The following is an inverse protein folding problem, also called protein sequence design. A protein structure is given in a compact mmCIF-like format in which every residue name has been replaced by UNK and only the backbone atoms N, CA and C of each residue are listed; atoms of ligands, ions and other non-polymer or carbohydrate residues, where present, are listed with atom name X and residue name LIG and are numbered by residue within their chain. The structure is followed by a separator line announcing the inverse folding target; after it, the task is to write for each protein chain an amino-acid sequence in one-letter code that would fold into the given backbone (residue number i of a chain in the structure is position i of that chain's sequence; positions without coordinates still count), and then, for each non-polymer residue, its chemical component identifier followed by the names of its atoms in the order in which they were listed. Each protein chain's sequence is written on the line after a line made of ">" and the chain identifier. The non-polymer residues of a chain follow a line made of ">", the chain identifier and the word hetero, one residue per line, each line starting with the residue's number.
data_IF_438200851551
#
_entry.id   IF_438200851551
#
_cell.length_a   1.000
_cell.length_b   1.000
_cell.length_c   1.000
_cell.angle_alpha   90.00
_cell.angle_beta   90.00
_cell.angle_gamma   90.00
#
_symmetry.space_group_name_H-M   'P 1'
#
loop_
_entity.id
_entity.type
_entity.pdbx_description
1 polymer ?
#
# COMPACT_ATOMS: atom_id res chain seq x y z
N UNK A 1 20.69 49.99 -20.89
CA UNK A 1 21.17 48.83 -19.98
C UNK A 1 19.68 47.68 -20.60
N UNK A 2 20.14 46.07 -21.28
CA UNK A 2 19.06 45.88 -21.76
C UNK A 2 18.11 44.73 -21.37
N UNK A 3 17.13 45.16 -21.59
CA UNK A 3 15.93 44.17 -21.33
C UNK A 3 16.74 42.19 -21.06
N UNK A 4 17.77 42.32 -21.65
CA UNK A 4 17.94 40.89 -21.45
C UNK A 4 18.69 40.27 -20.13
N UNK A 5 19.11 41.28 -19.68
CA UNK A 5 19.60 41.39 -17.92
C UNK A 5 18.50 41.14 -16.91
N UNK A 6 17.48 41.78 -17.44
CA UNK A 6 16.10 41.44 -16.64
C UNK A 6 15.85 40.10 -16.75
N UNK A 7 15.51 39.38 -17.92
CA UNK A 7 15.26 38.32 -18.20
C UNK A 7 15.80 37.30 -17.14
N UNK A 8 17.13 37.46 -17.16
CA UNK A 8 17.71 35.95 -16.81
C UNK A 8 17.97 36.27 -15.43
N UNK A 9 17.88 37.64 -14.61
CA UNK A 9 17.63 37.42 -13.03
C UNK A 9 15.64 36.99 -12.69
N UNK A 10 15.19 37.28 -13.47
CA UNK A 10 13.81 36.68 -13.20
C UNK A 10 13.59 34.83 -13.48
N UNK A 11 14.42 34.47 -14.27
CA UNK A 11 14.65 33.34 -14.48
C UNK A 11 15.49 32.24 -13.41
N UNK A 12 16.39 33.24 -12.64
CA UNK A 12 17.38 32.59 -11.60
C UNK A 12 16.42 32.60 -9.82
N UNK A 13 15.51 33.86 -9.94
CA UNK A 13 15.05 33.86 -9.14
C UNK A 13 13.87 32.75 -8.57
N UNK A 14 13.07 32.78 -10.16
CA UNK A 14 12.11 31.03 -9.67
C UNK A 14 12.63 29.75 -9.81
N UNK A 15 14.00 29.75 -10.06
CA UNK A 15 15.02 28.00 -9.62
C UNK A 15 15.18 28.67 -8.34
N UNK A 16 15.77 29.43 -8.00
CA UNK A 16 15.79 29.56 -6.66
C UNK A 16 14.45 29.78 -5.49
N UNK A 17 13.42 30.42 -5.94
CA UNK A 17 12.12 29.90 -5.29
C UNK A 17 11.94 28.30 -4.87
N UNK A 18 11.81 27.99 -6.43
CA UNK A 18 11.36 26.22 -6.50
C UNK A 18 12.19 25.66 -5.47
N UNK A 19 13.67 25.89 -5.53
CA UNK A 19 14.84 25.33 -4.98
C UNK A 19 14.45 25.65 -3.47
N UNK A 20 14.13 26.60 -2.61
CA UNK A 20 13.39 27.01 -1.42
C UNK A 20 12.41 26.56 -1.18
N UNK A 21 11.60 26.27 -2.15
CA UNK A 21 10.12 25.54 -1.42
C UNK A 21 10.36 24.07 -1.66
N UNK A 22 11.41 23.66 -2.68
CA UNK A 22 11.57 22.46 -2.11
C UNK A 22 11.92 22.15 -1.29
N UNK A 23 13.14 22.79 -0.44
CA UNK A 23 13.94 22.54 0.69
C UNK A 23 13.12 22.80 1.62
N UNK A 24 11.86 23.26 1.85
CA UNK A 24 11.44 23.46 2.91
C UNK A 24 9.59 23.09 2.92
N UNK A 25 9.30 21.99 2.03
CA UNK A 25 8.27 21.02 1.84
C UNK A 25 8.78 19.73 1.94
N UNK A 26 9.18 19.08 2.60
CA UNK A 26 8.87 17.65 3.23
C UNK A 26 7.89 17.39 2.97
N UNK A 27 7.36 16.72 2.22
CA UNK A 27 6.01 16.11 1.96
C UNK A 27 5.65 15.56 3.30
N UNK A 28 4.42 15.83 4.04
CA UNK A 28 4.02 15.36 5.83
C UNK A 28 4.17 14.11 5.71
N UNK A 29 4.54 13.82 6.68
CA UNK A 29 4.80 12.44 7.11
C UNK A 29 3.16 11.90 7.75
N UNK A 30 3.00 10.70 6.60
CA UNK A 30 1.56 9.88 6.69
C UNK A 30 1.80 8.94 7.91
N UNK A 31 2.86 8.24 7.75
CA UNK A 31 2.87 6.89 9.07
C UNK A 31 4.36 6.97 9.21
N UNK A 32 4.62 7.07 10.63
CA UNK A 32 6.29 6.70 11.20
C UNK A 32 6.03 6.13 12.16
N UNK A 33 6.98 4.76 12.13
CA UNK A 33 6.88 4.11 13.04
C UNK A 33 8.31 4.08 13.47
N UNK A 34 8.04 4.31 14.82
CA UNK A 34 9.15 4.50 15.77
C UNK A 34 9.70 2.95 16.90
N UNK A 35 10.92 2.80 16.10
CA UNK A 35 11.19 1.58 17.13
C UNK A 35 10.56 0.51 17.96
N UNK A 36 9.92 -0.04 16.90
CA UNK A 36 8.32 -0.63 17.09
C UNK A 36 8.55 -2.47 16.95
N UNK A 37 8.41 -2.84 17.50
CA UNK A 37 8.51 -4.18 18.67
C UNK A 37 7.11 -4.82 18.82
N UNK A 38 7.08 -6.11 18.26
CA UNK A 38 5.77 -7.17 18.34
C UNK A 38 6.27 -8.15 18.85
N UNK A 39 5.51 -8.38 20.36
CA UNK A 39 5.65 -10.15 20.66
C UNK A 39 4.05 -10.65 21.29
N UNK A 40 4.35 -12.25 21.27
CA UNK A 40 3.02 -12.80 21.07
C UNK A 40 3.05 -13.50 22.53
N UNK A 41 2.31 -13.65 23.60
CA UNK A 41 2.92 -14.90 24.13
C UNK A 41 2.07 -16.09 23.63
N UNK A 42 3.16 -17.25 23.85
CA UNK A 42 3.05 -18.70 23.35
C UNK A 42 2.78 -19.80 24.49
N UNK A 43 2.46 -20.89 24.50
CA UNK A 43 2.47 -21.98 25.64
C UNK A 43 4.21 -22.38 25.49
N UNK A 44 5.06 -22.14 24.60
CA UNK A 44 6.64 -22.39 24.57
C UNK A 44 7.26 -21.39 24.95
N UNK A 45 6.60 -19.77 25.49
CA UNK A 45 7.14 -18.63 25.68
C UNK A 45 7.06 -17.30 24.74
N UNK A 46 8.06 -16.40 24.94
CA UNK A 46 7.58 -15.18 24.17
C UNK A 46 8.20 -15.41 22.35
N UNK A 47 7.32 -15.19 21.26
CA UNK A 47 7.65 -15.27 20.47
C UNK A 47 7.56 -14.01 19.98
N UNK A 48 8.82 -13.26 19.71
CA UNK A 48 8.92 -11.76 19.09
C UNK A 48 8.82 -11.84 17.73
N UNK A 49 7.56 -11.17 16.57
CA UNK A 49 7.51 -11.41 15.35
C UNK A 49 8.14 -10.52 14.24
N UNK A 50 7.85 -9.20 15.23
CA UNK A 50 9.15 -8.11 14.48
C UNK A 50 9.86 -7.13 15.38
N UNK A 51 10.78 -6.68 15.59
CA UNK A 51 11.63 -5.73 16.55
C UNK A 51 12.16 -4.87 15.91
N UNK A 52 12.17 -3.77 16.79
CA UNK A 52 12.77 -2.67 16.44
C UNK A 52 12.82 -2.01 15.01
N UNK A 53 11.39 -1.94 14.64
CA UNK A 53 11.27 -1.53 13.33
C UNK A 53 11.17 -0.10 13.15
N UNK A 54 11.80 0.41 12.05
CA UNK A 54 11.86 2.40 11.90
C UNK A 54 11.45 2.45 10.93
N UNK A 55 10.37 2.76 10.26
CA UNK A 55 9.86 3.07 8.83
C UNK A 55 8.98 4.65 8.83
N UNK A 56 9.73 5.86 8.02
CA UNK A 56 8.51 6.70 7.45
C UNK A 56 8.35 6.64 6.39
N UNK A 57 6.89 6.86 6.33
CA UNK A 57 6.37 7.13 4.59
C UNK A 57 5.67 8.39 4.65
N UNK A 58 5.75 9.20 3.63
CA UNK A 58 5.38 10.16 3.29
C UNK A 58 4.30 10.13 2.63
N UNK A 59 3.67 11.38 3.03
CA UNK A 59 2.06 11.58 2.86
C UNK A 59 2.34 11.38 0.99
N UNK A 60 1.13 10.78 0.30
CA UNK A 60 1.24 10.40 -1.00
C UNK A 60 2.51 8.88 -1.37
N UNK A 61 2.90 8.49 -1.21
CA UNK A 61 3.94 7.42 -1.20
C UNK A 61 3.14 5.93 -1.13
N UNK A 62 3.61 5.51 -2.36
CA UNK A 62 3.04 4.04 -2.18
C UNK A 62 4.63 3.29 -1.66
N UNK A 63 4.43 2.68 -0.44
CA UNK A 63 5.20 1.39 0.06
C UNK A 63 5.08 0.46 -0.24
N UNK A 64 5.65 -0.53 -1.09
CA UNK A 64 5.50 -2.14 -0.67
C UNK A 64 6.49 -2.72 0.13
N UNK A 65 6.09 -3.82 0.92
CA UNK A 65 6.87 -4.67 2.11
C UNK A 65 6.97 -6.18 1.49
N UNK A 66 8.23 -6.22 1.26
CA UNK A 66 8.53 -7.09 0.77
C UNK A 66 9.42 -8.76 1.91
N UNK A 67 9.26 -9.81 1.64
CA UNK A 67 9.99 -10.70 2.18
C UNK A 67 9.03 -12.25 2.40
N UNK A 68 10.06 -12.98 3.12
CA UNK A 68 9.49 -14.67 3.59
C UNK A 68 8.35 -14.31 3.73
N UNK A 69 7.33 -15.44 3.26
CA UNK A 69 6.21 -15.55 4.21
C UNK A 69 6.87 -16.18 6.06
N UNK A 70 6.00 -15.32 6.61
CA UNK A 70 6.33 -15.47 8.10
C UNK A 70 7.36 -14.47 8.69
N UNK A 71 7.37 -13.67 8.08
CA UNK A 71 8.63 -12.41 8.38
C UNK A 71 8.05 -11.67 9.20
N UNK A 72 6.78 -11.22 9.78
CA UNK A 72 5.85 -10.60 10.43
C UNK A 72 5.55 -9.20 9.04
N UNK A 73 5.05 -9.34 8.10
CA UNK A 73 4.72 -8.39 7.38
C UNK A 73 3.18 -8.44 7.60
N UNK A 74 2.41 -9.40 7.80
CA UNK A 74 1.16 -9.19 8.37
C UNK A 74 0.37 -8.36 9.72
N UNK A 75 2.12 -8.70 10.93
CA UNK A 75 2.22 -8.25 11.72
C UNK A 75 2.50 -6.96 12.07
N UNK A 76 3.11 -6.23 11.39
CA UNK A 76 3.86 -5.02 11.00
C UNK A 76 2.31 -4.54 10.11
N UNK A 77 1.55 -4.91 9.17
CA UNK A 77 0.21 -4.29 8.80
C UNK A 77 -0.98 -4.21 10.10
N UNK A 78 -0.79 -5.04 10.48
CA UNK A 78 -1.92 -5.01 11.53
C UNK A 78 -1.52 -4.37 12.90
N UNK A 79 0.01 -3.68 12.95
CA UNK A 79 0.06 -2.74 14.11
C UNK A 79 0.13 -1.64 13.47
N UNK A 80 0.09 -1.24 12.24
CA UNK A 80 -0.34 0.28 11.56
C UNK A 80 -1.66 0.42 11.52
N UNK A 81 -2.32 -0.51 11.29
CA UNK A 81 -4.41 -0.32 11.41
C UNK A 81 -4.46 -0.36 12.58
N UNK A 82 -3.73 -0.74 13.92
CA UNK A 82 -4.01 -0.49 15.12
C UNK A 82 -4.98 -1.81 15.48
N UNK A 83 -4.75 -2.96 14.34
CA UNK A 83 -5.72 -3.69 15.42
C UNK A 83 -4.58 -4.74 16.15
N UNK A 84 -3.18 -4.67 16.15
CA UNK A 84 -2.21 -5.63 16.76
C UNK A 84 -1.53 -4.13 17.30
N UNK A 85 -1.59 -4.22 19.00
CA UNK A 85 -0.94 -3.32 19.34
C UNK A 85 0.80 -3.70 19.75
N UNK A 86 1.51 -2.81 19.46
CA UNK A 86 3.00 -3.26 19.68
C UNK A 86 3.17 -2.86 21.25
N UNK A 87 4.12 -4.13 21.64
CA UNK A 87 4.57 -4.31 22.71
C UNK A 87 6.05 -3.43 23.27
N UNK A 88 6.49 -2.73 22.28
CA UNK A 88 7.44 -1.61 22.43
C UNK A 88 7.71 -0.44 21.13
N UNK A 89 7.65 0.43 21.31
CA UNK A 89 7.56 1.64 20.58
C UNK A 89 5.99 2.01 19.94
N UNK A 90 6.17 2.85 19.11
CA UNK A 90 4.54 3.22 18.46
C UNK A 90 4.32 3.46 17.00
N UNK A 91 3.53 3.21 16.79
CA UNK A 91 3.33 4.00 15.38
C UNK A 91 2.41 5.60 15.24
N UNK A 92 2.64 6.12 14.48
CA UNK A 92 1.88 7.33 14.13
C UNK A 92 1.38 7.54 13.11
N UNK A 93 -0.03 7.90 12.79
CA UNK A 93 -0.58 8.11 11.73
C UNK A 93 -0.93 9.03 11.16
N UNK A 94 -0.62 10.18 10.58
CA UNK A 94 -0.74 11.69 10.15
C UNK A 94 -0.66 12.66 11.45
N UNK A 95 0.43 11.60 12.48
CA UNK A 95 0.65 12.99 13.33
C UNK A 95 -0.40 12.33 15.03
N UNK A 96 -0.98 11.70 14.57
CA UNK A 96 -1.44 11.06 15.62
C UNK A 96 -1.56 9.29 15.99
N UNK A 97 -0.74 9.16 17.56
CA UNK A 97 -0.96 7.74 17.68
C UNK A 97 -1.84 6.72 17.45
N UNK A 98 -1.09 5.57 16.79
CA UNK A 98 -2.57 4.57 16.32
C UNK A 98 -2.77 3.86 17.66
N UNK A 99 -4.00 3.57 18.30
CA UNK A 99 -4.15 3.12 19.42
C UNK A 99 -5.35 1.84 19.70
N UNK A 100 -5.96 2.27 18.37
CA UNK A 100 -7.20 1.19 17.84
C UNK A 100 -7.14 1.33 16.16
N UNK A 101 -8.40 0.62 15.54
CA UNK A 101 -8.68 0.26 14.42
C UNK A 101 -9.10 1.65 14.02
N UNK A 102 -9.45 2.17 13.06
CA UNK A 102 -10.11 3.34 12.42
C UNK A 102 -10.53 3.86 11.12
N UNK A 103 -11.29 4.69 10.13
CA UNK A 103 -11.99 4.57 8.94
C UNK A 103 -11.06 5.65 8.52
N UNK A 104 -10.01 6.10 8.92
CA UNK A 104 -8.91 6.86 8.18
C UNK A 104 -7.73 6.15 7.60
N UNK A 105 -7.69 4.90 7.98
CA UNK A 105 -6.51 3.52 7.85
C UNK A 105 -7.40 2.54 7.29
N UNK A 106 -7.73 2.62 5.97
CA UNK A 106 -8.92 1.50 5.16
C UNK A 106 -7.99 -0.21 4.91
N UNK A 107 -8.25 -1.18 5.26
CA UNK A 107 -7.64 -2.79 4.95
C UNK A 107 -7.64 -3.29 4.74
N UNK A 108 -7.51 -3.88 3.02
CA UNK A 108 -7.27 -5.05 2.27
C UNK A 108 -6.69 -6.43 2.71
N UNK A 109 -7.46 -7.02 3.74
CA UNK A 109 -7.21 -8.72 3.80
C UNK A 109 -6.81 -9.38 2.88
N UNK A 110 -5.75 -10.61 2.88
CA UNK A 110 -5.89 -11.66 2.00
C UNK A 110 -7.10 -12.92 2.22
N UNK A 111 -7.59 -12.77 3.35
CA UNK A 111 -8.86 -13.54 3.65
C UNK A 111 -10.44 -12.78 2.92
N UNK A 112 -10.15 -12.03 2.27
CA UNK A 112 -11.05 -11.08 1.58
C UNK A 112 -12.18 -10.44 2.74
N UNK A 113 -12.67 -11.09 3.99
CA UNK A 113 -13.29 -10.66 5.01
C UNK A 113 -14.82 -10.14 4.54
N UNK A 114 -15.55 -10.67 3.49
CA UNK A 114 -16.53 -10.31 3.07
C UNK A 114 -17.46 -11.04 4.42
N UNK A 115 -18.76 -10.49 4.84
CA UNK A 115 -19.82 -10.66 5.29
C UNK A 115 -20.68 -12.03 4.14
N UNK A 116 -20.59 -12.98 4.23
CA UNK A 116 -21.23 -13.86 4.10
C UNK A 116 -22.64 -14.21 4.07
N UNK A 117 -23.31 -13.53 4.73
CA UNK A 117 -24.66 -13.39 4.53
C UNK A 117 -25.05 -12.27 3.62
N UNK A 118 -24.64 -10.63 3.28
CA UNK A 118 -24.79 -9.83 2.82
C UNK A 118 -24.53 -10.30 0.95
N UNK A 119 -25.14 -9.85 -0.05
CA UNK A 119 -24.92 -9.42 -1.27
C UNK A 119 -23.27 -8.72 -1.16
N UNK A 120 -22.94 -8.80 -2.48
CA UNK A 120 -21.71 -8.05 -3.40
C UNK A 120 -21.85 -6.16 -3.14
N UNK A 121 -23.04 -6.04 -3.27
CA UNK A 121 -23.79 -4.45 -3.58
C UNK A 121 -23.65 -4.40 -1.78
N UNK A 122 -24.38 -5.05 -0.86
CA UNK A 122 -23.80 -4.93 0.22
C UNK A 122 -23.02 -4.64 1.66
N UNK A 123 -22.26 -5.53 0.92
CA UNK A 123 -20.92 -5.63 1.41
C UNK A 123 -19.89 -4.40 1.38
N UNK A 124 -20.20 -3.61 0.19
CA UNK A 124 -19.78 -2.53 0.00
C UNK A 124 -20.41 -1.52 0.72
N UNK A 125 -22.31 -1.22 0.42
CA UNK A 125 -22.68 -0.39 0.95
C UNK A 125 -22.87 0.10 2.61
N UNK A 126 -22.96 -1.22 3.33
CA UNK A 126 -22.51 -1.16 4.58
C UNK A 126 -20.92 -0.59 5.05
N UNK A 127 -19.55 -0.30 4.28
CA UNK A 127 -18.69 0.40 4.80
C UNK A 127 -18.97 1.83 4.73
N UNK A 128 -19.36 1.62 3.31
CA UNK A 128 -19.60 3.32 2.60
C UNK A 128 -20.62 4.03 4.07
N UNK A 129 -21.87 2.92 4.37
CA UNK A 129 -23.11 3.78 5.09
C UNK A 129 -22.68 3.89 6.61
N UNK A 130 -21.46 3.03 6.93
CA UNK A 130 -20.90 3.13 8.38
C UNK A 130 -19.97 4.38 8.71
N UNK A 131 -19.28 4.48 7.39
CA UNK A 131 -17.86 5.32 7.66
C UNK A 131 -18.89 6.44 7.07
N UNK A 132 -19.18 6.78 5.74
CA UNK A 132 -19.48 8.07 5.13
C UNK A 132 -21.16 8.80 5.71
N UNK A 133 -21.47 8.90 6.64
CA UNK A 133 -22.35 9.19 7.26
C UNK A 133 -23.15 10.40 7.04
N UNK A 134 -22.37 11.78 6.39
CA UNK A 134 -23.29 13.18 6.43
C UNK A 134 -23.40 13.13 4.76
N UNK A 135 -23.82 12.19 4.12
CA UNK A 135 -24.15 12.51 2.37
C UNK A 135 -25.55 12.05 2.15
N UNK A 136 -26.04 12.31 1.09
CA UNK A 136 -27.30 11.88 1.00
C UNK A 136 -27.26 10.30 0.48
N UNK A 137 -28.34 9.83 0.81
CA UNK A 137 -28.40 8.15 0.01
C UNK A 137 -27.81 7.57 -1.25
N UNK A 138 -28.66 8.66 -2.25
CA UNK A 138 -28.17 8.94 -3.68
C UNK A 138 -26.74 9.03 -3.54
N UNK A 139 -26.25 10.08 -3.39
CA UNK A 139 -24.54 9.87 -3.64
C UNK A 139 -23.88 8.42 -2.81
N UNK A 140 -24.59 7.82 -1.54
CA UNK A 140 -23.41 6.72 -1.36
C UNK A 140 -23.91 4.98 -2.35
N UNK A 141 -25.12 5.37 -2.73
CA UNK A 141 -25.42 4.43 -3.61
C UNK A 141 -24.82 4.67 -4.50
N UNK A 142 -24.55 5.51 -5.39
CA UNK A 142 -23.47 6.36 -7.02
C UNK A 142 -22.18 5.81 -6.18
N UNK A 143 -21.41 6.09 -5.27
CA UNK A 143 -20.29 5.45 -4.69
C UNK A 143 -20.11 3.83 -5.04
N UNK A 144 -21.00 3.18 -3.84
CA UNK A 144 -21.31 1.99 -4.42
C UNK A 144 -20.95 1.21 -5.79
N UNK A 145 -21.80 1.85 -6.81
CA UNK A 145 -21.79 1.17 -8.25
C UNK A 145 -20.64 1.47 -8.85
N UNK A 146 -20.21 3.10 -8.91
CA UNK A 146 -19.18 3.13 -9.23
C UNK A 146 -17.90 2.42 -9.00
N UNK A 147 -18.06 1.93 -7.60
CA UNK A 147 -16.66 1.47 -7.26
C UNK A 147 -16.95 -0.07 -7.71
N UNK A 148 -17.78 -0.85 -7.96
CA UNK A 148 -18.33 -2.16 -8.31
C UNK A 148 -18.16 -1.98 -9.86
N UNK A 149 -18.23 -1.03 -10.66
CA UNK A 149 -18.07 -0.94 -12.04
C UNK A 149 -16.16 -0.87 -12.23
N UNK A 150 -15.59 -0.16 -11.12
CA UNK A 150 -14.36 0.17 -11.38
C UNK A 150 -13.82 -1.31 -11.08
N UNK A 151 -14.45 -2.62 -10.63
CA UNK A 151 -13.63 -3.96 -10.49
C UNK A 151 -14.22 -4.72 -11.18
N UNK A 152 -15.06 -4.21 -12.19
CA UNK A 152 -16.12 -5.12 -12.95
C UNK A 152 -17.01 -6.12 -12.47
N UNK A 153 -17.54 -5.90 -11.68
CA UNK A 153 -18.20 -7.01 -10.97
C UNK A 153 -20.01 -6.03 -10.77
N UNK A 154 -20.24 -5.07 -11.47
CA UNK A 154 -21.67 -4.52 -11.68
C UNK A 154 -22.55 -5.49 -11.66
N UNK A 155 -22.15 -6.57 -12.81
CA UNK A 155 -23.81 -7.81 -12.97
C UNK A 155 -23.62 -8.59 -12.09
N UNK A 156 -22.41 -8.59 -10.85
CA UNK A 156 -22.57 -9.69 -9.95
C UNK A 156 -22.97 -9.02 -8.75
N UNK A 157 -23.76 -7.59 -8.52
CA UNK A 157 -23.77 -7.02 -7.33
C UNK A 157 -25.08 -8.17 -6.48
N UNK A 158 -25.45 -8.88 -6.61
CA UNK A 158 -26.68 -9.33 -6.13
C UNK A 158 -26.22 -10.69 -5.92
N UNK A 159 -25.07 -11.43 -6.49
CA UNK A 159 -24.48 -12.71 -5.43
C UNK A 159 -24.08 -12.68 -4.45
N UNK A 160 -24.13 -13.30 -3.79
CA UNK A 160 -23.81 -13.85 -2.29
C UNK A 160 -21.72 -14.30 -2.24
N UNK A 161 -21.18 -13.83 -1.45
CA UNK A 161 -19.82 -14.24 -1.35
C UNK A 161 -19.52 -16.11 -1.49
N UNK A 162 -20.39 -16.73 -1.20
CA UNK A 162 -20.28 -18.16 -1.54
C UNK A 162 -20.65 -18.26 -2.93
N UNK A 163 -21.23 -17.62 -3.91
CA UNK A 163 -21.04 -18.00 -5.55
C UNK A 163 -20.00 -17.32 -6.02
N UNK A 164 -18.85 -16.35 -5.60
CA UNK A 164 -17.95 -16.00 -5.99
C UNK A 164 -16.61 -17.23 -6.23
N UNK A 165 -16.04 -16.67 -7.35
CA UNK A 165 -14.40 -17.31 -6.89
C UNK A 165 -13.51 -16.62 -6.27
N UNK A 166 -12.48 -17.13 -6.03
CA UNK A 166 -11.78 -16.35 -4.88
C UNK A 166 -11.51 -14.47 -5.65
N UNK A 167 -11.04 -14.28 -6.90
CA UNK A 167 -10.67 -13.32 -7.84
C UNK A 167 -11.51 -12.23 -7.21
N UNK A 168 -12.98 -13.11 -7.51
CA UNK A 168 -13.91 -12.03 -7.73
C UNK A 168 -14.23 -11.37 -6.15
N UNK A 169 -13.99 -12.52 -5.29
CA UNK A 169 -13.92 -11.67 -3.78
C UNK A 169 -12.91 -10.86 -3.49
N UNK A 170 -11.65 -11.05 -3.82
CA UNK A 170 -10.39 -9.98 -3.83
C UNK A 170 -10.86 -8.98 -4.12
N UNK A 171 -11.35 -8.64 -5.49
CA UNK A 171 -12.04 -7.62 -6.18
C UNK A 171 -13.57 -7.04 -5.35
N UNK A 172 -14.41 -7.63 -4.79
CA UNK A 172 -15.10 -7.19 -4.28
C UNK A 172 -14.49 -6.29 -3.00
N UNK A 173 -13.46 -6.88 -1.83
CA UNK A 173 -12.67 -6.58 -0.83
C UNK A 173 -11.82 -5.32 -1.06
N UNK A 174 -11.58 -5.07 -2.34
CA UNK A 174 -10.85 -3.85 -2.74
C UNK A 174 -11.88 -2.99 -3.24
N UNK A 175 -12.85 -3.34 -3.59
CA UNK A 175 -13.98 -1.84 -3.76
C UNK A 175 -14.36 -1.57 -2.90
N UNK A 176 -14.74 -2.58 -1.60
CA UNK A 176 -15.07 -2.20 -0.51
C UNK A 176 -14.00 -1.24 -0.18
N UNK A 177 -13.17 -1.24 0.21
CA UNK A 177 -11.94 -0.56 0.58
C UNK A 177 -11.80 1.02 -0.14
N UNK A 178 -11.97 0.70 -1.55
CA UNK A 178 -11.82 2.33 -2.14
C UNK A 178 -13.15 2.88 -2.03
N UNK A 179 -14.57 2.55 -1.79
CA UNK A 179 -15.31 2.85 -1.63
C UNK A 179 -15.35 4.20 -0.27
N UNK A 180 -14.26 3.67 0.51
CA UNK A 180 -14.97 4.67 1.94
C UNK A 180 -13.66 5.78 1.37
N UNK A 181 -12.55 5.93 0.84
CA UNK A 181 -11.61 6.88 0.19
C UNK A 181 -10.72 6.97 1.51
N UNK A 182 -10.28 6.15 1.97
CA UNK A 182 -9.39 6.39 3.14
C UNK A 182 -7.83 7.10 3.25
N UNK A 183 -7.67 8.10 3.74
CA UNK A 183 -6.35 8.64 3.56
C UNK A 183 -5.09 7.85 3.67
N UNK A 184 -5.00 6.71 4.24
CA UNK A 184 -4.05 5.42 4.14
C UNK A 184 -4.78 4.44 4.10
N UNK A 185 -4.39 3.40 3.32
CA UNK A 185 -5.00 1.78 2.47
C UNK A 185 -3.37 1.60 2.43
N UNK A 186 -4.20 -0.03 3.55
CA UNK A 186 -3.79 -1.13 3.06
C UNK A 186 -3.54 -2.14 3.13
N UNK A 187 -3.02 -3.17 1.96
CA UNK A 187 -3.40 -4.01 1.38
C UNK A 187 -2.26 -5.24 1.68
N UNK A 188 -2.73 -6.13 2.41
CA UNK A 188 -2.16 -7.61 2.34
C UNK A 188 -2.20 -8.31 1.30
N UNK A 189 -1.42 -8.57 0.49
CA UNK A 189 -1.50 -9.26 -1.08
C UNK A 189 -2.56 -9.55 -1.77
N UNK A 190 -3.04 -7.85 -2.05
CA UNK A 190 -3.84 -7.59 -2.89
C UNK A 190 -4.44 -8.11 -4.34
N UNK A 191 -3.74 -8.97 -4.88
CA UNK A 191 -3.66 -9.05 -5.86
C UNK A 191 -3.22 -10.46 -6.33
N UNK A 192 -2.92 -11.25 -5.45
CA UNK A 192 -2.50 -12.74 -5.29
C UNK A 192 -3.43 -13.48 -5.78
N UNK A 193 -5.02 -13.46 -5.86
CA UNK A 193 -5.35 -14.58 -6.40
C UNK A 193 -6.12 -14.26 -7.82
N UNK A 194 -5.49 -13.25 -8.30
CA UNK A 194 -6.05 -12.53 -9.29
C UNK A 194 -5.67 -13.52 -10.57
N UNK A 195 -5.84 -13.44 -11.52
CA UNK A 195 -5.27 -14.20 -12.98
C UNK A 195 -4.42 -12.96 -13.83
N UNK A 196 -3.43 -12.85 -14.53
CA UNK A 196 -2.56 -11.87 -14.63
C UNK A 196 -2.88 -10.62 -15.98
N UNK A 197 -4.01 -11.20 -16.13
CA UNK A 197 -4.87 -9.67 -17.28
C UNK A 197 -5.26 -9.09 -16.29
N UNK A 198 -6.11 -9.90 -15.24
CA UNK A 198 -7.52 -8.99 -14.34
C UNK A 198 -6.15 -8.30 -13.24
N UNK A 199 -5.31 -8.89 -12.93
CA UNK A 199 -4.28 -8.42 -12.20
C UNK A 199 -3.73 -7.20 -12.64
N UNK A 200 -3.15 -6.95 -13.93
CA UNK A 200 -2.81 -5.80 -14.45
C UNK A 200 -3.70 -4.85 -14.41
N UNK A 201 -5.02 -5.05 -14.80
CA UNK A 201 -6.08 -4.22 -14.75
C UNK A 201 -6.24 -3.69 -13.44
N UNK A 202 -6.51 -4.40 -12.34
CA UNK A 202 -6.28 -3.77 -10.90
C UNK A 202 -5.06 -2.93 -10.53
N UNK A 203 -4.13 -3.36 -10.75
CA UNK A 203 -2.94 -1.98 -10.80
C UNK A 203 -2.98 -0.62 -11.13
N UNK A 204 -3.72 -0.57 -12.83
CA UNK A 204 -4.19 -0.11 -13.18
C UNK A 204 -4.95 1.28 -12.19
N UNK A 205 -6.34 0.51 -12.20
CA UNK A 205 -6.99 0.85 -11.48
C UNK A 205 -6.54 1.39 -10.12
N UNK A 206 -5.42 1.11 -9.59
CA UNK A 206 -5.01 1.15 -8.03
C UNK A 206 -4.33 2.81 -8.57
N UNK A 207 -3.38 2.78 -9.40
CA UNK A 207 -2.61 3.74 -9.77
C UNK A 207 -3.54 5.18 -9.88
N UNK A 208 -4.92 4.87 -10.71
CA UNK A 208 -5.52 6.01 -11.52
C UNK A 208 -6.31 6.53 -9.78
N UNK A 209 -6.67 5.51 -8.80
CA UNK A 209 -7.40 6.03 -7.69
C UNK A 209 -6.28 7.06 -6.84
N UNK A 210 -5.25 6.29 -7.02
CA UNK A 210 -4.27 7.29 -6.22
C UNK A 210 -3.69 8.83 -6.87
N UNK A 211 -4.03 8.32 -7.84
CA UNK A 211 -3.47 9.73 -8.77
C UNK A 211 -4.47 10.73 -8.82
N UNK A 212 -6.19 10.03 -9.34
CA UNK A 212 -7.14 11.13 -9.24
C UNK A 212 -7.20 11.96 -8.08
N UNK A 213 -6.57 11.34 -6.96
CA UNK A 213 -6.62 12.26 -5.81
C UNK A 213 -5.53 13.01 -5.42
N UNK A 214 -5.28 14.12 -6.17
CA UNK A 214 -3.93 14.37 -5.82
C UNK A 214 -2.80 14.21 -5.37
N UNK A 215 -2.66 12.81 -4.92
CA UNK A 215 -1.70 12.06 -4.52
C UNK A 215 -2.27 12.00 -2.96
N UNK A 216 -3.29 12.56 -2.64
CA UNK A 216 -3.21 12.43 -0.82
C UNK A 216 -3.13 11.00 -0.22
N UNK A 217 -3.85 10.29 -0.77
CA UNK A 217 -3.63 8.68 -0.61
C UNK A 217 -2.41 8.51 -0.70
N UNK A 218 -1.98 7.88 0.86
CA UNK A 218 -0.93 7.13 1.20
C UNK A 218 -1.54 5.65 1.33
N UNK A 219 -0.42 4.72 0.24
CA UNK A 219 -0.72 3.08 0.39
C UNK A 219 0.41 2.59 0.88
N UNK A 220 0.18 1.42 1.76
CA UNK A 220 0.75 0.17 2.27
C UNK A 220 0.69 -1.11 1.57
N UNK A 221 1.64 -1.89 0.93
CA UNK A 221 1.62 -2.80 0.56
C UNK A 221 2.01 -4.22 0.82
N UNK A 222 1.50 -5.44 1.01
CA UNK A 222 2.58 -6.20 1.44
C UNK A 222 2.12 -7.25 -0.38
N UNK A 223 3.22 -7.38 -0.59
CA UNK A 223 3.49 -8.39 -2.11
C UNK A 223 5.11 -9.51 -1.77
N UNK A 224 4.85 -10.73 -2.53
CA UNK A 224 6.08 -11.29 -3.04
C UNK A 224 6.13 -11.56 -4.25
N UNK A 225 5.16 -10.31 -5.10
CA UNK A 225 5.46 -10.12 -6.41
C UNK A 225 6.89 -8.58 -6.68
N UNK A 226 7.92 -8.85 -7.05
CA UNK A 226 8.68 -8.50 -7.65
C UNK A 226 8.71 -7.24 -8.58
N UNK A 227 8.38 -7.73 -9.55
CA UNK A 227 7.47 -6.66 -10.75
C UNK A 227 6.15 -6.14 -10.09
N UNK A 228 5.40 -6.32 -9.44
CA UNK A 228 4.34 -5.54 -8.83
C UNK A 228 4.92 -4.53 -7.84
N UNK A 229 5.97 -5.03 -7.43
CA UNK A 229 6.63 -4.38 -6.06
C UNK A 229 7.25 -2.62 -6.89
N UNK A 230 8.20 -2.83 -8.21
CA UNK A 230 8.58 -1.68 -8.80
C UNK A 230 7.51 -1.52 -9.54
N UNK A 231 6.40 -1.88 -9.88
CA UNK A 231 5.38 -1.09 -11.08
C UNK A 231 4.50 -0.39 -10.29
N UNK A 232 4.06 -0.45 -9.01
CA UNK A 232 3.28 0.54 -8.23
C UNK A 232 4.10 1.22 -6.92
N UNK A 233 5.00 0.64 -6.33
CA UNK A 233 5.44 1.54 -5.36
C UNK A 233 6.82 2.57 -6.00
N UNK A 234 7.22 3.17 -4.85
CA UNK A 234 7.84 4.38 -4.58
C UNK A 234 8.73 4.33 -3.81
N UNK A 235 9.00 3.32 -2.88
CA UNK A 235 9.75 2.31 -1.96
C UNK A 235 9.54 1.06 -1.63
N UNK A 236 10.27 0.20 -1.67
CA UNK A 236 10.38 -1.35 -1.72
C UNK A 236 10.98 -1.41 -0.01
N UNK A 237 10.29 -1.86 0.95
CA UNK A 237 10.93 -2.37 2.35
C UNK A 237 11.22 -3.82 2.49
N UNK A 238 12.22 -4.24 2.32
CA UNK A 238 12.59 -5.72 2.41
C UNK A 238 12.91 -6.21 4.07
N UNK A 239 12.12 -6.83 4.52
CA UNK A 239 12.29 -7.57 5.63
C UNK A 239 12.87 -9.19 5.75
N UNK A 240 13.76 -8.65 6.65
CA UNK A 240 14.52 -9.89 6.95
C UNK A 240 13.65 -11.26 7.72
N UNK A 241 14.48 -12.60 7.49
CA UNK A 241 13.43 -13.62 7.60
C UNK A 241 13.52 -13.78 8.86
N UNK A 242 12.18 -14.81 10.02
CA UNK A 242 12.66 -15.49 11.08
C UNK A 242 11.74 -14.56 11.81
N UNK A 243 12.10 -15.44 13.25
CA UNK A 243 11.54 -14.44 14.33
C UNK A 243 12.40 -12.99 15.04
N UNK A 244 11.79 -12.21 15.24
CA UNK A 244 12.54 -10.82 15.56
C UNK A 244 12.73 -10.15 14.20
N UNK A 245 12.04 -10.24 12.98
CA UNK A 245 12.44 -9.44 11.67
C UNK A 245 12.80 -8.00 11.63
N UNK A 246 13.41 -7.37 11.56
CA UNK A 246 14.11 -6.26 11.27
C UNK A 246 13.99 -6.04 9.79
N UNK A 247 13.89 -4.68 9.63
CA UNK A 247 14.21 -4.20 7.89
C UNK A 247 15.70 -4.64 7.52
N UNK A 248 15.82 -5.21 6.70
CA UNK A 248 16.86 -5.73 5.92
C UNK A 248 17.37 -3.92 5.24
N UNK A 249 16.70 -3.80 4.38
CA UNK A 249 17.12 -2.56 3.60
C UNK A 249 15.59 -2.16 2.80
N UNK A 250 15.79 -0.47 2.63
CA UNK A 250 14.51 0.35 1.83
C UNK A 250 15.45 0.48 0.46
N UNK A 251 14.63 0.51 -0.54
CA UNK A 251 15.13 0.14 -1.84
C UNK A 251 14.05 1.20 -2.49
N UNK A 252 14.64 3.12 -2.84
CA UNK A 252 13.44 3.93 -3.78
C UNK A 252 13.41 3.05 -5.06
N UNK A 253 12.55 3.43 -5.47
CA UNK A 253 12.11 3.21 -7.36
C UNK A 253 11.79 4.36 -7.58
N UNK A 254 12.99 4.81 -8.29
CA UNK A 254 13.42 6.47 -9.15
C UNK A 254 13.11 6.36 -10.23
N UNK A 255 11.64 5.49 -10.40
CA UNK A 255 11.03 5.19 -11.88
C UNK A 255 9.52 6.13 -12.06
N UNK A 256 9.74 7.21 -12.82
CA UNK A 256 8.67 8.41 -12.77
C UNK A 256 7.09 7.58 -12.95
N UNK A 257 6.35 8.17 -12.78
CA UNK A 257 4.44 8.18 -13.47
C UNK A 257 4.41 8.95 -14.18
N UNK A 258 3.58 8.43 -15.42
CA UNK A 258 3.02 7.29 -14.93
C UNK A 258 3.72 5.95 -15.94
N UNK A 259 3.58 4.82 -15.46
CA UNK A 259 4.49 3.48 -15.76
C UNK A 259 3.54 2.87 -16.56
N UNK A 260 4.08 3.07 -17.36
CA UNK A 260 3.71 1.83 -18.90
C UNK A 260 4.06 0.74 -18.69
N UNK A 261 3.45 -0.98 -18.22
CA UNK A 261 3.90 -2.21 -18.07
C UNK A 261 4.64 -2.96 -19.29
N UNK A 262 4.41 -2.33 -20.44
CA UNK A 262 4.95 -2.74 -21.32
C UNK A 262 6.50 -2.01 -21.25
N UNK A 263 6.82 -0.67 -21.48
CA UNK A 263 7.68 0.21 -21.53
C UNK A 263 8.91 0.14 -20.44
N UNK A 264 8.44 -0.63 -19.20
CA UNK A 264 9.07 -0.03 -18.14
C UNK A 264 10.30 -0.79 -18.10
N UNK A 265 9.83 -2.48 -18.62
CA UNK A 265 10.93 -3.60 -18.20
C UNK A 265 11.79 -3.42 -19.17
N UNK A 266 12.02 -2.00 -19.75
CA UNK A 266 13.57 -1.63 -20.92
C UNK A 266 13.86 -0.71 -20.10
N UNK A 267 13.50 -0.22 -19.15
CA UNK A 267 13.97 0.82 -18.01
C UNK A 267 15.53 0.42 -17.95
N UNK A 268 17.22 1.01 -17.91
CA UNK A 268 17.88 -0.05 -17.05
C UNK A 268 17.74 0.27 -15.59
N UNK A 269 16.89 1.00 -14.99
CA UNK A 269 17.09 1.71 -13.68
C UNK A 269 16.17 -0.05 -13.10
N UNK A 270 15.08 -0.19 -13.82
CA UNK A 270 14.03 -1.64 -13.44
C UNK A 270 14.71 -2.48 -13.37
N UNK A 271 15.84 -2.91 -14.19
CA UNK A 271 16.29 -4.14 -14.31
C UNK A 271 17.54 -4.00 -12.52
N UNK A 272 18.13 -2.70 -13.09
CA UNK A 272 19.00 -2.75 -11.25
C UNK A 272 18.18 -2.58 -10.37
N UNK A 273 17.14 -2.29 -10.15
CA UNK A 273 16.12 -2.44 -8.71
C UNK A 273 15.52 -3.88 -8.81
N UNK A 274 14.86 -4.73 -10.11
CA UNK A 274 14.75 -6.01 -9.82
C UNK A 274 15.89 -6.60 -9.64
N UNK A 275 16.92 -6.28 -9.88
CA UNK A 275 18.47 -7.81 -9.50
C UNK A 275 18.51 -7.45 -8.33
N UNK A 276 18.47 -5.93 -7.69
CA UNK A 276 18.65 -5.95 -6.26
C UNK A 276 17.87 -6.63 -5.35
N UNK A 277 16.18 -6.23 -5.59
CA UNK A 277 15.33 -6.79 -4.92
C UNK A 277 15.56 -8.80 -4.87
N UNK A 278 15.40 -9.37 -5.98
CA UNK A 278 15.92 -10.64 -6.47
C UNK A 278 17.14 -11.07 -5.41
N UNK A 279 18.04 -10.35 -5.76
CA UNK A 279 19.64 -10.59 -4.52
C UNK A 279 18.84 -10.72 -2.93
N UNK A 280 18.42 -9.86 -2.65
CA UNK A 280 17.75 -9.60 -1.31
C UNK A 280 16.72 -10.68 -0.81
N UNK A 281 15.95 -10.96 -1.31
CA UNK A 281 15.32 -12.17 -1.11
C UNK A 281 15.59 -13.82 -1.51
N UNK A 282 17.01 -13.97 -1.75
CA UNK A 282 17.36 -15.24 -2.53
C UNK A 282 18.66 -15.17 -2.03
N UNK A 283 19.45 -14.19 -1.08
CA UNK A 283 20.07 -14.85 -0.10
C UNK A 283 20.45 -16.38 0.83
N UNK A 284 19.29 -17.25 0.03
CA UNK A 284 19.70 -18.87 0.85
C UNK A 284 19.06 -19.53 -0.51
N UNK A 285 19.26 -19.35 -1.62
CA UNK A 285 19.29 -20.08 -2.65
C UNK A 285 20.35 -20.72 -3.50
N UNK A 286 21.06 -20.15 -2.86
CA UNK A 286 22.57 -20.81 -3.45
C UNK A 286 22.81 -22.05 -3.10
N UNK A 287 22.27 -23.63 -3.96
CA UNK A 287 22.91 -24.24 -4.38
C UNK A 287 24.29 -24.33 -3.82
N UNK A 288 25.02 -24.27 -2.80
CA UNK A 288 26.69 -25.04 -2.24
C UNK A 288 26.29 -25.11 -0.97
N UNK A 289 26.77 -26.25 -0.60
CA UNK A 289 26.96 -27.05 0.19
C UNK A 289 26.89 -28.11 0.91
N UNK A 290 26.52 -29.12 0.22
CA UNK A 290 26.65 -30.29 0.55
C UNK A 290 28.15 -31.50 -0.49
N UNK A 291 29.38 -31.35 -0.16
CA UNK A 291 29.85 -32.28 -0.59
C UNK A 291 30.72 -32.46 0.86
#
# INVERSE_FOLDING_TARGET
>A
MSQTSIIAAEEDITEIADRILEQTYSAPVSIEINNVTVSFKTPGGTYTAIKDIDLTVKKGEIVSLIGHSGCGKSTLMGTISGMVKPTGGMVLANGKKVTSPGPDRGIVFQNYSLLPWLTVYKNIYVAVDSVIKNIPETEKIKLVETNLKMVNLWEHKDKLPGQLSGGMKQRVAIARAFSINPKILLLDEPFGALDALTKSAMHIELLKLWTLDHREKTIIMVTHDIEEAIFLSDKVVVMNNGPATTIKEIVDVPLKRPRNKKDIVYDPKYMEIHDRLSNLLIDKFSIDDEH
#
